data_IF_791980328780
#
_entry.id   IF_791980328780
#
_cell.length_a   1.000
_cell.length_b   1.000
_cell.length_c   1.000
_cell.angle_alpha   90.00
_cell.angle_beta   90.00
_cell.angle_gamma   90.00
#
_symmetry.space_group_name_H-M   'P 1'
#
loop_
_entity.id
_entity.type
_entity.pdbx_description
1 polymer ?
#
# COMPACT_ATOMS: atom_id res chain seq x y z
N UNK A 1 -34.27 -38.03 61.61
CA UNK A 1 -33.60 -38.28 60.45
C UNK A 1 -32.84 -37.43 60.81
N UNK A 2 -31.71 -38.03 60.06
CA UNK A 2 -30.25 -37.08 59.78
C UNK A 2 -30.36 -36.38 58.89
N UNK A 3 -30.46 -35.06 58.58
CA UNK A 3 -30.81 -34.34 57.12
C UNK A 3 -29.36 -34.60 56.27
N UNK A 4 -29.50 -35.31 54.85
CA UNK A 4 -28.35 -35.49 54.01
C UNK A 4 -27.77 -34.00 54.09
N UNK A 5 -26.46 -33.99 54.05
CA UNK A 5 -25.28 -32.77 53.31
C UNK A 5 -25.75 -32.58 51.85
N UNK A 6 -26.19 -31.64 51.77
CA UNK A 6 -26.10 -30.48 50.49
C UNK A 6 -25.41 -29.82 49.88
N UNK A 7 -24.92 -29.65 48.73
CA UNK A 7 -23.24 -28.53 48.28
C UNK A 7 -24.86 -27.69 47.80
N UNK A 8 -24.28 -26.42 48.40
CA UNK A 8 -25.26 -24.68 48.35
C UNK A 8 -24.61 -25.00 46.70
N UNK A 9 -23.38 -24.67 45.99
CA UNK A 9 -22.44 -24.08 45.40
C UNK A 9 -22.30 -25.42 44.13
N UNK A 10 -22.13 -25.16 42.84
CA UNK A 10 -21.87 -26.23 41.79
C UNK A 10 -20.39 -25.94 41.79
N UNK A 11 -19.83 -27.18 40.85
CA UNK A 11 -19.04 -27.04 39.97
C UNK A 11 -19.10 -26.15 38.78
N UNK A 12 -17.56 -25.60 38.63
CA UNK A 12 -17.38 -24.44 37.81
C UNK A 12 -16.25 -24.27 36.71
N UNK A 13 -16.37 -24.13 35.39
CA UNK A 13 -14.56 -23.95 34.76
C UNK A 13 -14.26 -22.48 35.39
N UNK A 14 -13.29 -22.36 36.09
CA UNK A 14 -12.55 -21.02 36.27
C UNK A 14 -11.34 -21.30 35.86
N UNK A 15 -11.38 -19.24 35.49
CA UNK A 15 -10.05 -18.84 34.70
C UNK A 15 -9.11 -18.11 35.64
N UNK A 16 -8.05 -18.02 35.57
CA UNK A 16 -6.92 -17.47 36.27
C UNK A 16 -5.68 -17.28 35.41
N UNK A 17 -5.52 -15.81 35.75
CA UNK A 17 -4.28 -15.30 34.67
C UNK A 17 -2.72 -16.05 36.18
N UNK A 18 -1.59 -16.63 35.16
CA UNK A 18 -0.41 -16.89 35.47
C UNK A 18 0.15 -15.74 36.92
N UNK A 19 0.06 -15.91 37.87
CA UNK A 19 0.67 -15.12 39.13
C UNK A 19 -0.69 -14.28 39.92
N UNK A 20 -2.01 -14.23 39.43
CA UNK A 20 -2.84 -14.33 40.26
C UNK A 20 -3.29 -14.64 41.16
N UNK A 21 -4.38 -14.55 41.85
CA UNK A 21 -5.12 -15.54 42.96
C UNK A 21 -6.20 -15.74 42.70
N UNK A 22 -6.79 -17.12 42.88
CA UNK A 22 -8.37 -17.57 42.59
C UNK A 22 -9.09 -18.22 43.78
N UNK A 23 -10.12 -17.87 44.07
CA UNK A 23 -10.94 -18.75 44.91
C UNK A 23 -11.89 -19.50 44.16
N UNK A 24 -11.95 -20.80 44.76
CA UNK A 24 -12.64 -21.99 43.96
C UNK A 24 -14.14 -22.42 45.43
N UNK A 25 -15.08 -21.94 45.44
CA UNK A 25 -16.27 -22.13 46.31
C UNK A 25 -16.75 -23.20 46.65
N UNK A 26 -16.97 -23.63 48.18
CA UNK A 26 -17.46 -24.70 48.35
C UNK A 26 -18.15 -24.24 49.72
N UNK A 27 -19.45 -24.51 49.63
CA UNK A 27 -20.56 -24.09 50.36
C UNK A 27 -21.51 -25.24 50.79
N UNK A 28 -21.81 -25.71 51.70
CA UNK A 28 -22.03 -27.28 52.15
C UNK A 28 -23.32 -27.09 53.49
N UNK A 29 -24.87 -27.29 53.32
CA UNK A 29 -25.44 -27.06 54.00
C UNK A 29 -25.77 -28.19 54.79
N UNK A 30 -26.11 -28.25 55.86
CA UNK A 30 -26.01 -29.62 57.04
C UNK A 30 -25.31 -30.73 56.89
N UNK A 31 -23.81 -30.35 56.75
CA UNK A 31 -22.80 -30.87 56.73
C UNK A 31 -22.56 -31.74 58.01
N UNK A 32 -23.32 -31.39 58.97
CA UNK A 32 -23.26 -32.35 60.07
C UNK A 32 -21.90 -32.72 61.25
N UNK A 33 -21.63 -34.21 60.62
CA UNK A 33 -20.20 -34.43 61.31
C UNK A 33 -19.45 -35.17 60.32
N UNK A 34 -19.85 -35.04 59.62
CA UNK A 34 -19.37 -35.70 57.98
C UNK A 34 -18.06 -34.29 57.52
N UNK A 35 -16.99 -35.04 57.19
CA UNK A 35 -15.74 -33.97 56.95
C UNK A 35 -15.72 -33.37 55.60
N UNK A 36 -15.29 -32.55 55.12
CA UNK A 36 -15.30 -31.77 54.04
C UNK A 36 -13.87 -31.88 53.49
N UNK A 37 -13.55 -32.13 52.39
CA UNK A 37 -12.22 -32.17 52.05
C UNK A 37 -11.85 -31.50 50.62
N UNK A 38 -10.65 -31.48 50.52
CA UNK A 38 -10.49 -30.51 49.24
C UNK A 38 -9.39 -31.90 48.87
N UNK A 39 -9.56 -32.32 47.61
CA UNK A 39 -8.46 -33.06 46.94
C UNK A 39 -8.29 -32.84 45.25
N UNK A 40 -6.81 -33.32 44.70
CA UNK A 40 -6.58 -32.53 43.38
C UNK A 40 -6.15 -33.47 42.60
N UNK A 41 -6.70 -34.63 42.18
CA UNK A 41 -6.10 -36.33 41.93
C UNK A 41 -6.67 -36.96 43.03
N UNK A 42 -5.63 -37.69 43.56
CA UNK A 42 -5.73 -38.53 44.81
C UNK A 42 -4.55 -37.78 45.57
N UNK A 43 -4.03 -36.45 45.68
CA UNK A 43 -3.95 -36.20 46.61
C UNK A 43 -4.98 -35.03 47.68
N UNK A 44 -4.97 -35.01 48.57
CA UNK A 44 -5.54 -34.28 49.45
C UNK A 44 -4.91 -32.94 50.07
N UNK A 45 -5.43 -31.88 49.68
CA UNK A 45 -5.15 -30.80 50.56
C UNK A 45 -5.24 -30.12 51.87
N UNK A 46 -6.71 -30.68 51.57
CA UNK A 46 -7.77 -29.96 53.10
C UNK A 46 -8.05 -30.88 53.89
N UNK A 47 -8.34 -31.12 55.10
CA UNK A 47 -9.63 -31.91 55.87
C UNK A 47 -10.10 -31.40 56.49
N UNK A 48 -11.08 -31.18 56.70
CA UNK A 48 -11.80 -30.32 57.32
C UNK A 48 -11.56 -28.83 57.37
N UNK A 49 -10.73 -28.18 58.24
CA UNK A 49 -10.31 -26.92 58.64
C UNK A 49 -9.11 -27.19 58.24
N UNK A 50 -8.06 -28.09 58.29
CA UNK A 50 -6.40 -28.47 58.53
C UNK A 50 -6.43 -28.23 57.10
N UNK A 51 -4.94 -27.75 56.70
CA UNK A 51 -4.59 -27.97 55.69
C UNK A 51 -3.13 -28.85 55.77
N UNK A 52 -3.59 -29.93 54.93
CA UNK A 52 -3.31 -30.99 54.63
C UNK A 52 -1.81 -31.30 53.18
N UNK A 53 -1.65 -29.95 52.47
CA UNK A 53 -0.81 -29.54 51.40
C UNK A 53 0.38 -28.48 52.51
N UNK A 54 1.55 -29.06 51.95
CA UNK A 54 2.57 -28.19 52.70
C UNK A 54 2.80 -26.42 52.04
N UNK A 55 2.27 -26.54 50.65
CA UNK A 55 2.51 -24.97 49.69
C UNK A 55 1.61 -24.20 50.18
N UNK A 56 2.57 -23.25 50.68
CA UNK A 56 1.74 -21.66 51.50
C UNK A 56 0.69 -21.37 50.38
N UNK A 57 0.77 -21.84 49.30
CA UNK A 57 0.36 -20.82 48.62
C UNK A 57 -1.51 -20.92 48.83
N UNK A 58 -1.81 -22.15 48.73
CA UNK A 58 -3.40 -23.03 48.64
C UNK A 58 -3.60 -22.62 50.54
N UNK A 59 -4.47 -22.40 50.82
CA UNK A 59 -5.74 -21.21 51.86
C UNK A 59 -7.15 -21.69 51.97
N UNK A 60 -7.58 -22.32 53.14
CA UNK A 60 -9.11 -21.91 53.29
C UNK A 60 -9.08 -20.53 53.75
N UNK A 61 -10.45 -19.99 52.90
CA UNK A 61 -11.02 -18.74 53.28
C UNK A 61 -12.53 -18.82 53.24
N UNK A 62 -13.22 -17.91 53.50
CA UNK A 62 -14.61 -17.83 54.25
C UNK A 62 -15.05 -19.22 54.39
N UNK A 63 -14.91 -19.77 55.57
CA UNK A 63 -15.25 -21.49 55.85
C UNK A 63 -14.70 -22.40 54.95
N UNK A 64 -14.74 -23.15 54.29
CA UNK A 64 -14.72 -23.93 53.09
C UNK A 64 -14.09 -23.42 51.66
N UNK A 65 -13.75 -22.55 51.42
CA UNK A 65 -13.41 -22.49 49.82
C UNK A 65 -12.41 -22.28 49.87
N UNK A 66 -11.64 -23.03 49.08
CA UNK A 66 -10.14 -22.74 48.48
C UNK A 66 -9.25 -21.67 47.92
N UNK A 67 -8.47 -21.09 48.06
CA UNK A 67 -7.84 -20.38 47.39
C UNK A 67 -6.71 -20.74 47.36
N UNK A 68 -6.24 -19.96 46.04
CA UNK A 68 -4.76 -20.41 45.45
C UNK A 68 -3.99 -19.02 45.36
N UNK A 69 -3.14 -18.51 46.07
CA UNK A 69 -2.13 -17.47 45.67
C UNK A 69 -1.17 -17.66 44.60
N UNK A 70 -1.20 -16.75 43.82
CA UNK A 70 -0.06 -17.10 42.45
C UNK A 70 0.41 -18.21 41.86
N UNK A 71 -0.98 -18.53 41.22
CA UNK A 71 -1.15 -19.43 40.23
C UNK A 71 0.15 -19.71 39.45
N UNK A 72 0.86 -20.49 39.33
CA UNK A 72 1.39 -21.25 38.06
C UNK A 72 0.54 -22.11 37.13
N UNK A 73 1.59 -22.36 36.01
CA UNK A 73 0.74 -23.26 34.90
C UNK A 73 0.60 -24.44 35.47
N UNK A 74 1.23 -25.24 36.42
CA UNK A 74 0.93 -26.57 36.59
C UNK A 74 -0.54 -26.74 37.92
N UNK A 75 -1.02 -25.11 37.89
CA UNK A 75 -2.39 -25.58 39.23
C UNK A 75 -3.29 -25.67 38.18
N UNK A 76 -3.50 -26.23 36.85
CA UNK A 76 -4.29 -26.62 35.99
C UNK A 76 -4.99 -27.57 36.18
N UNK A 77 -6.31 -28.05 36.34
CA UNK A 77 -6.63 -29.23 36.43
C UNK A 77 -8.03 -29.45 37.75
N UNK A 78 -8.40 -30.33 37.79
CA UNK A 78 -9.59 -30.11 38.66
C UNK A 78 -9.51 -30.46 39.90
N UNK A 79 -9.95 -29.55 40.44
CA UNK A 79 -10.05 -29.52 42.17
C UNK A 79 -11.35 -29.93 42.58
N UNK A 80 -11.21 -30.53 43.43
CA UNK A 80 -12.22 -31.51 43.84
C UNK A 80 -12.99 -31.64 45.60
N UNK A 81 -13.98 -30.78 45.71
CA UNK A 81 -14.48 -30.54 47.01
C UNK A 81 -15.25 -31.38 47.45
N UNK A 82 -14.74 -32.72 48.57
CA UNK A 82 -15.84 -33.93 48.99
C UNK A 82 -16.09 -33.86 49.76
N UNK A 83 -17.69 -34.69 50.26
CA UNK A 83 -18.32 -34.92 51.60
C UNK A 83 -17.47 -36.04 52.17
N UNK A 84 -16.73 -36.39 53.06
CA UNK A 84 -16.80 -37.36 53.19
C UNK A 84 -17.60 -38.40 54.54
N UNK A 85 -18.99 -38.51 53.29
CA UNK A 85 -19.92 -39.74 53.68
C UNK A 85 -19.80 -40.84 52.99
N UNK A 86 -20.66 -42.05 53.30
CA UNK A 86 -20.61 -43.06 52.17
C UNK A 86 -21.18 -42.93 51.07
N UNK A 87 -21.83 -42.22 50.43
CA UNK A 87 -21.57 -41.65 49.28
C UNK A 87 -20.80 -41.22 48.54
N UNK A 88 -19.41 -40.49 49.04
CA UNK A 88 -18.05 -39.42 48.36
C UNK A 88 -18.66 -38.45 47.57
N UNK A 89 -19.77 -37.56 48.14
CA UNK A 89 -20.80 -36.76 47.45
C UNK A 89 -18.98 -35.31 46.79
N UNK A 90 -19.11 -35.44 45.74
CA UNK A 90 -18.10 -34.78 44.82
C UNK A 90 -18.90 -33.32 44.04
N UNK A 91 -17.80 -32.42 44.15
CA UNK A 91 -18.04 -31.09 43.90
C UNK A 91 -17.26 -30.90 42.75
N UNK A 92 -17.07 -31.06 41.66
CA UNK A 92 -15.19 -30.20 40.67
C UNK A 92 -15.59 -28.90 40.03
N UNK A 93 -14.26 -28.39 40.34
CA UNK A 93 -13.63 -27.25 39.86
C UNK A 93 -13.24 -27.38 38.63
N UNK A 94 -13.05 -26.89 37.83
CA UNK A 94 -11.98 -27.06 36.80
C UNK A 94 -11.16 -25.43 36.49
N UNK A 95 -10.08 -25.41 37.01
CA UNK A 95 -8.93 -24.55 36.63
C UNK A 95 -8.37 -24.42 34.76
N UNK A 96 -8.72 -23.57 34.35
CA UNK A 96 -7.62 -23.10 33.12
C UNK A 96 -6.84 -21.49 33.69
N UNK A 97 -5.37 -21.88 33.56
CA UNK A 97 -4.30 -21.43 33.62
C UNK A 97 -4.32 -20.32 32.43
N UNK A 98 -4.75 -18.96 32.66
CA UNK A 98 -4.35 -17.96 31.60
C UNK A 98 -3.09 -17.62 31.46
N UNK A 99 -2.23 -17.58 29.82
CA UNK A 99 -0.95 -17.13 30.03
C UNK A 99 -0.98 -16.19 29.14
N UNK A 100 -0.52 -14.79 29.53
CA UNK A 100 -0.62 -13.89 28.46
C UNK A 100 0.79 -14.00 27.46
N UNK A 101 0.37 -13.80 26.59
CA UNK A 101 1.34 -13.68 24.85
C UNK A 101 2.83 -13.18 25.53
N UNK A 102 4.34 -13.62 24.89
CA UNK A 102 5.70 -13.33 24.82
C UNK A 102 5.98 -13.90 23.51
N UNK A 103 6.74 -13.03 23.03
CA UNK A 103 7.39 -13.23 21.47
C UNK A 103 8.95 -13.37 21.62
N UNK A 104 9.13 -14.03 20.43
CA UNK A 104 10.26 -14.28 20.09
C UNK A 104 10.55 -14.03 18.81
N UNK A 105 11.25 -13.53 18.08
CA UNK A 105 11.49 -12.97 16.69
C UNK A 105 13.19 -13.53 16.11
N UNK A 106 12.67 -13.45 14.79
CA UNK A 106 14.27 -14.07 13.94
C UNK A 106 14.21 -13.02 13.37
N UNK A 107 15.28 -11.78 13.34
CA UNK A 107 16.79 -12.28 13.79
C UNK A 107 16.50 -11.57 15.16
N UNK A 108 17.37 -12.61 16.21
CA UNK A 108 17.10 -12.28 17.45
C UNK A 108 17.62 -10.71 18.00
N UNK A 109 18.94 -10.20 17.11
CA UNK A 109 19.48 -8.86 17.27
C UNK A 109 18.31 -7.54 16.48
N UNK A 110 16.73 -8.62 16.46
CA UNK A 110 15.98 -7.37 15.77
C UNK A 110 16.61 -6.03 14.48
N UNK A 111 17.75 -6.65 14.02
CA UNK A 111 17.95 -5.55 12.94
C UNK A 111 18.65 -6.97 11.51
N UNK A 112 18.22 -6.49 10.17
CA UNK A 112 18.50 -7.30 9.04
C UNK A 112 18.84 -6.61 8.44
N UNK A 113 20.00 -6.96 7.34
CA UNK A 113 20.17 -6.08 5.88
C UNK A 113 20.29 -6.97 5.49
N UNK A 114 20.01 -6.42 4.02
CA UNK A 114 19.44 -7.16 2.95
C UNK A 114 19.91 -6.39 1.62
N UNK A 115 20.16 -7.00 0.41
CA UNK A 115 20.89 -6.38 -0.71
C UNK A 115 18.85 -6.62 -1.46
N UNK A 116 19.12 -5.45 -2.83
CA UNK A 116 18.28 -5.54 -3.36
C UNK A 116 18.22 -6.56 -4.50
N UNK A 117 16.89 -7.21 -4.35
CA UNK A 117 16.69 -8.64 -5.04
C UNK A 117 16.72 -9.33 -4.35
N UNK A 118 16.95 -9.76 -3.34
CA UNK A 118 17.25 -10.98 -2.59
C UNK A 118 16.13 -10.88 -1.25
N UNK A 119 15.78 -12.12 -0.86
CA UNK A 119 14.47 -12.46 -0.19
C UNK A 119 14.83 -12.15 1.50
N UNK A 120 14.23 -11.65 2.25
CA UNK A 120 13.97 -11.37 3.23
C UNK A 120 13.01 -12.20 4.24
N UNK A 121 13.46 -13.19 4.87
CA UNK A 121 12.65 -13.55 6.24
C UNK A 121 12.42 -13.12 7.61
N UNK A 122 11.11 -12.79 7.95
CA UNK A 122 10.92 -12.76 9.36
C UNK A 122 10.26 -13.61 9.84
N UNK A 123 10.97 -13.75 11.27
CA UNK A 123 10.29 -14.81 12.06
C UNK A 123 9.29 -14.44 13.21
N UNK A 124 8.51 -14.95 13.60
CA UNK A 124 7.70 -14.11 15.07
C UNK A 124 6.81 -15.38 15.43
N UNK A 125 7.56 -15.48 16.85
CA UNK A 125 7.00 -17.08 17.50
C UNK A 125 6.40 -16.71 18.66
N UNK A 126 5.08 -17.01 19.34
CA UNK A 126 4.41 -16.25 20.39
C UNK A 126 4.02 -17.54 21.10
N UNK A 127 4.31 -17.30 22.32
CA UNK A 127 3.59 -18.45 23.21
C UNK A 127 2.58 -17.99 24.40
N UNK A 128 1.67 -18.44 24.64
CA UNK A 128 0.76 -18.07 25.57
C UNK A 128 -0.18 -19.45 25.81
N UNK A 129 -1.51 -18.42 26.56
CA UNK A 129 -2.79 -19.62 26.93
C UNK A 129 -4.01 -18.79 27.05
N UNK A 130 -4.83 -18.59 25.86
CA UNK A 130 -4.77 -19.45 24.50
C UNK A 130 -3.21 -18.49 23.88
N UNK A 131 -3.30 -20.31 23.13
CA UNK A 131 -2.34 -19.77 21.60
C UNK A 131 -2.61 -18.03 21.23
N UNK A 132 -1.60 -17.28 21.20
CA UNK A 132 -1.64 -15.93 20.96
C UNK A 132 -1.99 -16.03 19.41
N UNK A 133 -2.80 -15.14 18.68
CA UNK A 133 -2.77 -14.48 17.32
C UNK A 133 -1.84 -13.30 17.04
N UNK A 134 -1.08 -13.67 15.59
CA UNK A 134 0.19 -12.75 15.36
C UNK A 134 0.20 -12.27 14.13
N UNK A 135 0.06 -10.82 14.44
CA UNK A 135 0.23 -9.85 13.08
C UNK A 135 1.68 -9.10 12.94
N UNK A 136 1.71 -8.72 11.59
CA UNK A 136 2.64 -8.09 11.25
C UNK A 136 2.02 -6.87 10.47
N UNK A 137 3.00 -5.65 11.59
CA UNK A 137 2.63 -4.32 10.42
C UNK A 137 3.87 -3.75 10.39
N UNK A 138 3.83 -2.92 9.22
CA UNK A 138 5.06 -2.15 8.72
C UNK A 138 4.75 -0.69 9.20
N UNK A 139 5.94 0.27 10.23
CA UNK A 139 5.59 1.02 10.53
C UNK A 139 6.23 1.75 9.54
N UNK A 140 5.15 3.01 8.99
CA UNK A 140 5.81 4.16 7.81
C UNK A 140 5.71 5.55 8.23
N UNK A 141 6.54 6.38 7.95
CA UNK A 141 6.54 7.81 8.55
C UNK A 141 5.11 8.62 8.65
N UNK A 142 4.68 8.56 7.79
CA UNK A 142 3.73 9.32 7.19
C UNK A 142 2.21 8.84 6.89
N UNK A 143 2.02 7.38 6.74
CA UNK A 143 0.57 7.26 6.63
C UNK A 143 0.03 5.98 8.13
N UNK A 144 1.02 6.24 9.33
CA UNK A 144 0.60 5.00 10.18
C UNK A 144 1.20 3.60 9.88
N UNK A 145 0.53 2.41 10.34
CA UNK A 145 1.10 1.52 10.25
C UNK A 145 0.04 0.63 9.15
N UNK A 146 0.67 -0.27 8.72
CA UNK A 146 0.31 -1.13 7.26
C UNK A 146 0.08 -2.57 7.67
N UNK A 147 -1.25 -3.21 8.08
CA UNK A 147 -1.44 -4.54 8.21
C UNK A 147 -0.98 -4.84 7.08
N UNK A 148 -0.14 -5.99 7.03
CA UNK A 148 0.54 -7.29 6.16
C UNK A 148 0.42 -8.29 6.08
N UNK A 149 0.77 -9.01 7.33
CA UNK A 149 0.05 -10.63 6.92
C UNK A 149 -0.39 -10.75 9.07
N UNK A 150 -1.21 -12.42 9.18
CA UNK A 150 -1.42 -12.34 10.50
C UNK A 150 -0.84 -14.12 10.29
N UNK A 151 0.41 -14.41 9.17
CA UNK A 151 1.54 -15.38 9.95
C UNK A 151 2.59 -15.34 10.56
N UNK A 152 3.03 -16.55 11.33
CA UNK A 152 4.74 -16.38 11.83
C UNK A 152 5.47 -15.66 11.58
N UNK A 153 5.46 -16.22 10.27
CA UNK A 153 6.37 -15.79 8.78
C UNK A 153 6.23 -14.66 8.14
N UNK A 154 6.95 -13.47 7.79
CA UNK A 154 6.98 -12.25 7.07
C UNK A 154 7.63 -12.58 6.14
N UNK A 155 7.77 -13.08 4.82
CA UNK A 155 8.24 -13.29 3.67
C UNK A 155 8.33 -11.97 2.26
N UNK A 156 9.26 -11.35 2.38
CA UNK A 156 9.99 -10.50 1.56
C UNK A 156 10.23 -10.85 0.25
N UNK A 157 9.76 -10.43 -0.74
CA UNK A 157 10.68 -11.06 -1.83
C UNK A 157 11.03 -10.09 -2.66
N UNK A 158 12.35 -10.21 -3.35
CA UNK A 158 12.61 -8.86 -4.33
C UNK A 158 13.17 -7.67 -3.54
N UNK A 159 13.50 -7.80 -1.99
CA UNK A 159 13.55 -6.74 -1.51
C UNK A 159 13.86 -5.46 -2.50
N UNK A 160 13.77 -4.45 -2.11
CA UNK A 160 13.95 -2.87 -2.80
C UNK A 160 13.81 -1.74 -1.68
N UNK A 161 14.26 -0.74 -1.90
CA UNK A 161 14.50 0.40 -0.86
C UNK A 161 13.37 0.95 -0.46
N UNK A 162 11.93 0.23 -1.01
CA UNK A 162 10.31 0.38 -0.39
C UNK A 162 10.51 0.10 0.88
N UNK A 163 11.37 -1.52 1.39
CA UNK A 163 10.86 -2.60 1.56
C UNK A 163 11.87 -2.31 2.97
N UNK A 164 12.76 -1.40 3.25
CA UNK A 164 13.25 -0.57 4.08
C UNK A 164 12.35 0.30 5.27
N UNK A 165 12.46 -0.31 6.44
CA UNK A 165 12.19 0.20 7.83
C UNK A 165 11.77 -0.80 8.59
N UNK A 166 11.07 -0.15 9.61
CA UNK A 166 10.68 -0.71 10.95
C UNK A 166 9.65 -1.97 10.48
N UNK A 167 9.50 -3.46 10.74
CA UNK A 167 8.34 -3.88 10.98
C UNK A 167 8.44 -4.44 12.34
N UNK A 168 6.97 -4.58 12.89
CA UNK A 168 6.25 -4.63 13.66
C UNK A 168 5.55 -5.91 14.09
N UNK A 169 6.29 -7.20 14.97
CA UNK A 169 5.24 -8.15 15.32
C UNK A 169 4.05 -7.77 16.28
N UNK A 170 3.08 -7.99 16.35
CA UNK A 170 2.14 -8.13 17.11
C UNK A 170 1.56 -9.88 18.19
N UNK A 171 1.64 -9.70 19.39
CA UNK A 171 1.16 -11.25 19.45
C UNK A 171 -0.23 -11.17 20.74
N UNK A 172 -0.99 -11.05 20.42
CA UNK A 172 -2.10 -11.03 21.06
C UNK A 172 -3.19 -12.17 21.57
N UNK A 173 -3.35 -12.44 22.73
CA UNK A 173 -4.52 -13.90 23.05
C UNK A 173 -5.76 -13.01 23.70
N UNK A 174 -5.65 -11.90 24.42
CA UNK A 174 -6.98 -11.35 25.25
C UNK A 174 -6.45 -11.71 26.78
N UNK A 175 -5.77 -12.05 26.94
CA UNK A 175 -5.42 -12.31 28.33
C UNK A 175 -4.82 -11.05 29.27
N UNK A 176 -3.85 -10.05 28.38
CA UNK A 176 -3.41 -8.96 29.23
C UNK A 176 -3.45 -7.76 27.74
N UNK A 177 -2.61 -7.02 27.84
CA UNK A 177 -2.34 -6.58 26.99
C UNK A 177 -1.49 -7.17 25.53
N UNK A 178 -1.47 -6.79 24.75
CA UNK A 178 -0.76 -7.33 23.62
C UNK A 178 0.26 -6.92 23.65
N UNK A 179 1.34 -7.76 23.23
CA UNK A 179 3.35 -7.54 23.07
C UNK A 179 3.12 -7.26 21.59
N UNK A 180 4.29 -6.54 21.84
CA UNK A 180 4.84 -6.39 20.05
C UNK A 180 6.20 -6.42 20.59
N UNK A 181 7.05 -6.50 18.94
CA UNK A 181 8.70 -6.49 18.63
C UNK A 181 8.81 -6.08 17.45
N UNK A 182 9.62 -4.82 17.37
CA UNK A 182 10.07 -4.11 16.26
C UNK A 182 11.31 -5.03 15.49
N UNK A 183 11.64 -4.99 14.27
CA UNK A 183 12.60 -5.49 13.48
C UNK A 183 12.92 -4.35 12.69
N UNK A 184 14.02 -3.80 12.66
CA UNK A 184 14.39 -3.13 11.67
C UNK A 184 14.83 -3.73 10.27
N UNK A 185 14.34 -3.46 8.83
CA UNK A 185 15.13 -4.02 7.70
C UNK A 185 15.97 -2.87 7.32
N UNK A 186 17.12 -2.79 6.74
CA UNK A 186 18.15 -2.27 6.23
C UNK A 186 18.13 -2.77 4.92
N UNK A 187 17.69 -2.27 3.44
CA UNK A 187 18.39 -2.53 1.74
C UNK A 187 19.14 -1.74 1.33
N UNK A 188 20.44 -2.88 1.12
CA UNK A 188 21.21 -2.10 0.27
C UNK A 188 20.82 -2.02 -1.03
N UNK A 189 21.37 -0.84 -2.32
CA UNK A 189 21.46 -0.46 -3.00
C UNK A 189 22.54 0.19 -3.81
N UNK A 190 22.61 -0.20 -4.96
CA UNK A 190 22.97 0.84 -5.87
C UNK A 190 21.95 2.24 -5.64
N UNK A 191 22.60 3.65 -6.00
CA UNK A 191 21.72 4.83 -5.82
C UNK A 191 20.64 4.59 -6.72
N UNK A 192 19.88 5.47 -6.70
CA UNK A 192 18.31 5.20 -7.30
C UNK A 192 18.51 6.75 -8.16
N UNK A 193 18.14 7.27 -9.24
CA UNK A 193 18.17 8.44 -9.99
C UNK A 193 16.93 8.31 -10.30
N UNK A 194 15.92 9.70 -9.98
CA UNK A 194 14.88 9.90 -10.62
C UNK A 194 14.94 11.88 -10.93
N UNK A 195 14.44 11.92 -12.07
CA UNK A 195 14.26 13.08 -12.56
C UNK A 195 13.23 14.42 -12.98
N UNK A 196 13.33 15.07 -12.94
CA UNK A 196 12.08 16.29 -13.09
C UNK A 196 11.16 15.76 -14.22
N UNK A 197 11.89 16.15 -14.92
CA UNK A 197 11.57 16.13 -16.59
C UNK A 197 12.81 15.22 -17.28
N UNK A 198 12.71 14.48 -17.95
CA UNK A 198 13.30 13.78 -19.15
C UNK A 198 13.81 14.68 -20.28
N UNK A 199 13.36 15.38 -20.49
CA UNK A 199 13.36 16.94 -21.46
C UNK A 199 13.25 18.04 -20.68
N UNK A 200 13.74 18.76 -21.42
CA UNK A 200 13.64 19.92 -20.77
C UNK A 200 14.20 21.29 -22.51
N UNK A 201 13.21 22.01 -22.33
CA UNK A 201 12.75 23.39 -23.33
C UNK A 201 13.97 23.76 -22.81
N UNK A 202 15.26 24.62 -24.09
CA UNK A 202 15.84 25.53 -24.00
C UNK A 202 16.26 26.54 -24.97
N UNK A 203 16.09 28.07 -24.29
CA UNK A 203 16.59 28.89 -25.76
C UNK A 203 17.95 30.06 -25.14
N UNK A 204 18.58 30.19 -25.96
CA UNK A 204 19.80 30.88 -25.86
C UNK A 204 19.54 31.92 -25.51
N UNK A 205 20.60 31.90 -24.59
CA UNK A 205 20.50 33.58 -23.84
C UNK A 205 19.57 33.24 -22.38
N UNK A 206 19.03 32.41 -22.27
CA UNK A 206 18.13 31.72 -20.57
C UNK A 206 18.95 30.87 -20.68
N UNK A 207 18.41 30.89 -18.61
CA UNK A 207 19.43 30.26 -17.78
C UNK A 207 18.21 28.94 -17.43
N UNK A 208 18.84 27.85 -17.79
CA UNK A 208 18.39 26.43 -17.63
C UNK A 208 18.43 25.83 -16.18
N UNK A 209 17.79 24.94 -15.38
CA UNK A 209 18.22 23.98 -14.36
C UNK A 209 17.62 22.77 -14.86
N UNK A 210 19.37 22.02 -14.33
CA UNK A 210 18.45 20.70 -14.65
C UNK A 210 19.08 19.72 -13.49
N UNK A 211 17.93 19.14 -12.90
CA UNK A 211 17.27 18.13 -11.79
C UNK A 211 17.43 17.02 -11.41
N UNK A 212 18.55 16.24 -10.81
CA UNK A 212 18.26 14.73 -10.44
C UNK A 212 17.91 14.94 -8.74
N UNK A 213 16.90 13.84 -9.05
CA UNK A 213 16.94 13.32 -7.24
C UNK A 213 17.66 12.14 -6.82
N UNK A 214 18.40 11.73 -6.31
CA UNK A 214 19.51 10.51 -6.07
C UNK A 214 18.97 10.24 -4.72
N UNK A 215 18.39 8.90 -4.55
CA UNK A 215 17.45 8.13 -3.51
C UNK A 215 18.78 7.08 -3.37
N UNK A 216 19.16 6.89 -2.34
CA UNK A 216 19.69 5.94 -1.61
C UNK A 216 20.71 6.64 -0.33
N UNK A 217 21.98 5.73 -0.90
CA UNK A 217 23.16 5.92 0.50
C UNK A 217 23.53 7.68 0.50
N UNK A 218 23.76 8.27 1.55
CA UNK A 218 24.00 9.83 1.51
C UNK A 218 25.78 10.23 0.68
N UNK A 219 26.32 9.30 1.14
CA UNK A 219 27.38 9.08 0.26
C UNK A 219 27.74 8.93 -0.59
N UNK A 220 26.75 9.18 -1.72
CA UNK A 220 26.88 8.71 -2.98
C UNK A 220 27.41 9.89 -4.06
N UNK A 221 28.86 10.25 -4.31
CA UNK A 221 29.42 11.02 -5.42
C UNK A 221 28.21 10.80 -6.46
N UNK A 222 28.05 12.48 -6.95
CA UNK A 222 26.71 12.68 -7.87
C UNK A 222 27.93 13.57 -9.12
N UNK A 223 27.69 12.78 -10.23
CA UNK A 223 28.66 13.71 -11.29
C UNK A 223 27.60 13.72 -12.74
N UNK A 224 27.81 15.03 -12.84
CA UNK A 224 26.57 15.42 -14.67
C UNK A 224 27.78 15.41 -15.50
N UNK A 225 27.26 14.62 -16.74
CA UNK A 225 27.84 14.65 -18.25
C UNK A 225 27.22 15.34 -19.32
N UNK A 226 27.43 15.91 -20.38
CA UNK A 226 26.81 16.38 -21.60
C UNK A 226 27.55 15.59 -22.70
N UNK A 227 26.56 14.68 -23.17
CA UNK A 227 26.79 13.93 -24.31
C UNK A 227 28.34 13.22 -24.33
N UNK A 228 28.22 12.49 -23.21
CA UNK A 228 29.48 11.42 -22.47
C UNK A 228 30.45 12.25 -22.22
N UNK A 229 30.67 13.56 -21.91
CA UNK A 229 32.07 14.31 -21.59
C UNK A 229 31.50 14.69 -20.42
N UNK A 230 31.98 14.56 -18.93
CA UNK A 230 32.31 14.62 -17.67
C UNK A 230 31.96 16.34 -17.30
N UNK A 231 31.03 17.17 -16.79
CA UNK A 231 30.85 18.71 -16.30
C UNK A 231 32.06 18.74 -15.41
N UNK A 232 32.71 19.85 -15.73
CA UNK A 232 33.27 20.86 -15.02
C UNK A 232 32.16 22.38 -14.59
N UNK A 233 32.50 22.54 -13.26
CA UNK A 233 32.01 23.64 -13.04
C UNK A 233 32.84 25.22 -13.84
N UNK A 234 32.19 26.05 -13.76
CA UNK A 234 32.37 27.16 -15.12
C UNK A 234 31.89 28.75 -14.64
N UNK A 235 32.14 29.58 -15.39
CA UNK A 235 31.95 31.39 -15.11
C UNK A 235 30.09 30.96 -15.41
N UNK A 236 29.50 30.19 -16.48
CA UNK A 236 27.90 29.63 -16.92
C UNK A 236 27.54 28.54 -16.26
N UNK A 237 28.55 27.18 -16.20
CA UNK A 237 27.58 26.50 -15.19
C UNK A 237 28.27 26.09 -13.50
N UNK A 238 27.43 26.15 -12.85
CA UNK A 238 27.19 25.75 -11.37
C UNK A 238 26.65 24.20 -11.03
N UNK A 239 27.11 24.01 -10.08
CA UNK A 239 26.71 22.07 -9.89
C UNK A 239 26.40 22.68 -8.46
N UNK A 240 25.07 22.23 -7.96
CA UNK A 240 24.65 22.61 -6.26
C UNK A 240 23.61 21.25 -5.54
N UNK A 241 23.99 20.99 -4.70
CA UNK A 241 23.51 20.23 -3.95
C UNK A 241 22.09 20.79 -2.72
N UNK A 242 20.91 20.31 -2.72
CA UNK A 242 19.94 20.53 -1.55
C UNK A 242 19.37 18.74 -0.67
N UNK A 243 19.83 18.69 0.16
CA UNK A 243 19.43 17.28 0.62
C UNK A 243 19.82 16.48 -1.11
N UNK A 244 18.73 15.42 -1.26
CA UNK A 244 18.85 14.39 -2.24
C UNK A 244 18.44 15.23 -3.93
N UNK A 245 18.37 16.53 -3.94
CA UNK A 245 18.20 17.31 -5.02
C UNK A 245 19.65 17.71 -5.37
N UNK A 246 19.81 17.30 -6.73
CA UNK A 246 21.45 17.59 -7.51
C UNK A 246 20.44 18.56 -8.52
N UNK A 247 21.09 19.71 -8.74
CA UNK A 247 20.76 21.14 -9.77
C UNK A 247 22.59 20.83 -10.35
N UNK A 248 21.81 21.43 -11.92
CA UNK A 248 23.20 21.25 -12.99
C UNK A 248 22.41 23.05 -13.12
N UNK A 249 22.96 24.20 -13.00
CA UNK A 249 22.72 25.64 -13.83
C UNK A 249 23.34 25.99 -14.84
N UNK A 250 22.71 26.05 -15.69
CA UNK A 250 23.66 26.75 -16.75
C UNK A 250 22.90 28.15 -17.36
N UNK A 251 23.91 29.17 -17.00
CA UNK A 251 23.48 30.45 -17.42
C UNK A 251 23.94 30.41 -18.71
N UNK A 252 23.12 31.62 -19.39
CA UNK A 252 23.20 32.26 -20.72
C UNK A 252 23.63 31.33 -21.93
N UNK A 253 22.34 30.36 -21.84
CA UNK A 253 23.03 28.90 -23.01
C UNK A 253 22.92 29.42 -23.82
N UNK A 254 23.99 28.57 -24.63
CA UNK A 254 24.60 28.57 -26.11
C UNK A 254 23.84 27.63 -26.81
N UNK A 255 24.26 28.18 -28.05
CA UNK A 255 24.43 26.58 -29.19
C UNK A 255 25.02 25.28 -28.69
N UNK A 256 25.96 25.75 -28.15
CA UNK A 256 26.95 24.18 -27.54
C UNK A 256 26.40 23.73 -26.79
N UNK A 257 25.48 24.11 -26.08
CA UNK A 257 24.93 23.67 -24.60
C UNK A 257 23.66 22.54 -24.35
N UNK A 258 22.84 22.85 -26.29
CA UNK A 258 22.09 21.91 -26.53
C UNK A 258 22.42 20.41 -26.50
N UNK A 259 21.86 19.36 -26.42
CA UNK A 259 22.26 18.04 -26.00
C UNK A 259 21.81 16.79 -25.17
N UNK A 260 22.31 15.74 -24.79
CA UNK A 260 21.79 14.73 -23.66
C UNK A 260 22.47 15.27 -22.70
N UNK A 261 22.18 15.54 -21.55
CA UNK A 261 22.72 15.28 -20.48
C UNK A 261 22.42 14.29 -19.45
N UNK A 262 23.36 13.91 -18.48
CA UNK A 262 22.88 12.87 -17.47
C UNK A 262 23.54 12.81 -16.43
N UNK A 263 22.66 12.97 -15.27
CA UNK A 263 23.55 12.44 -13.91
C UNK A 263 23.81 11.13 -13.90
N UNK A 264 24.69 10.97 -12.70
CA UNK A 264 25.52 9.60 -12.75
C UNK A 264 25.67 9.56 -11.26
N UNK A 265 24.94 8.93 -10.58
CA UNK A 265 25.68 8.40 -9.12
C UNK A 265 26.07 6.77 -8.86
N UNK A 266 27.00 6.82 -8.16
CA UNK A 266 27.56 5.69 -7.89
C UNK A 266 27.76 5.32 -5.96
N UNK A 267 27.94 4.12 -5.19
CA UNK A 267 28.20 4.11 -4.29
C UNK A 267 29.32 2.64 -4.53
N UNK A 268 29.35 2.15 -3.02
CA UNK A 268 30.13 0.64 -3.28
C UNK A 268 29.43 -0.27 -3.61
N UNK A 269 27.67 -0.10 -3.96
CA UNK A 269 26.84 -1.57 -4.30
C UNK A 269 27.11 -1.53 -5.79
N UNK A 270 27.09 -0.22 -6.64
CA UNK A 270 27.08 0.15 -8.12
C UNK A 270 26.93 1.68 -8.68
N UNK A 271 25.84 1.67 -9.99
CA UNK A 271 26.29 2.96 -10.54
C UNK A 271 24.75 2.97 -10.81
N UNK A 272 24.40 4.55 -11.34
CA UNK A 272 22.96 4.42 -11.64
C UNK A 272 22.99 5.76 -12.48
N UNK A 273 22.51 5.52 -13.68
CA UNK A 273 22.77 6.91 -14.75
C UNK A 273 21.45 7.28 -15.03
N UNK A 274 20.86 8.19 -14.81
CA UNK A 274 19.58 9.21 -16.03
C UNK A 274 20.11 10.01 -16.75
N UNK A 275 19.06 10.19 -17.95
CA UNK A 275 19.44 10.73 -18.97
C UNK A 275 18.09 12.04 -19.13
N UNK A 276 18.59 13.43 -19.24
CA UNK A 276 17.82 14.43 -19.60
C UNK A 276 18.06 15.00 -20.84
N UNK A 277 17.36 15.26 -21.80
CA UNK A 277 17.88 15.58 -23.18
C UNK A 277 17.08 17.53 -22.80
N UNK A 278 18.17 18.25 -23.35
CA UNK A 278 18.15 19.70 -23.50
C UNK A 278 17.96 20.13 -24.70
N UNK A 279 16.93 20.07 -25.46
CA UNK A 279 16.87 20.84 -27.37
C UNK A 279 15.85 22.20 -27.10
N UNK A 280 16.13 22.35 -28.25
CA UNK A 280 15.24 23.77 -28.80
C UNK A 280 13.92 23.33 -29.60
N UNK A 281 13.89 21.82 -30.13
CA UNK A 281 12.47 21.35 -30.66
C UNK A 281 11.21 21.78 -29.67
N UNK A 282 10.00 21.75 -30.21
CA UNK A 282 8.94 22.02 -29.92
C UNK A 282 9.39 20.67 -28.36
N UNK A 283 8.01 20.92 -27.75
CA UNK A 283 7.69 19.83 -26.27
C UNK A 283 7.11 18.62 -26.58
N UNK A 284 6.81 17.41 -26.48
CA UNK A 284 5.45 16.97 -26.58
C UNK A 284 4.59 17.19 -26.36
N UNK A 285 3.20 17.25 -27.17
CA UNK A 285 1.72 17.93 -26.72
C UNK A 285 1.22 16.72 -25.71
N UNK A 286 0.57 17.99 -24.85
CA UNK A 286 -0.24 17.85 -23.61
C UNK A 286 -1.77 17.97 -24.07
N UNK A 287 -2.61 16.98 -24.23
CA UNK A 287 -4.23 17.15 -24.57
C UNK A 287 -4.76 17.45 -23.10
N UNK A 288 -5.48 18.64 -23.46
CA UNK A 288 -6.50 19.38 -22.49
C UNK A 288 -7.89 18.94 -22.80
N UNK A 289 -8.32 18.79 -23.74
CA UNK A 289 -9.45 18.09 -24.42
C UNK A 289 -9.94 17.02 -23.43
N UNK A 290 -11.27 16.56 -23.28
CA UNK A 290 -12.04 15.72 -22.98
C UNK A 290 -12.23 14.48 -23.62
N UNK A 291 -12.29 13.52 -23.00
CA UNK A 291 -12.39 12.38 -24.11
C UNK A 291 -13.77 12.35 -24.37
N UNK A 292 -14.65 12.80 -24.37
CA UNK A 292 -16.17 12.56 -25.04
C UNK A 292 -15.75 13.77 -25.90
N UNK A 293 -16.64 13.34 -27.17
CA UNK A 293 -17.04 14.55 -28.06
C UNK A 293 -18.51 15.36 -27.69
N UNK A 294 -19.05 16.24 -28.09
CA UNK A 294 -20.13 16.64 -27.85
C UNK A 294 -21.13 16.68 -29.07
N UNK A 295 -20.13 16.35 -29.73
CA UNK A 295 -20.93 15.96 -31.08
C UNK A 295 -20.62 14.64 -31.65
N UNK A 296 -21.87 14.14 -33.00
CA UNK A 296 -21.77 12.99 -33.47
C UNK A 296 -20.96 12.81 -34.77
N UNK A 297 -20.17 13.75 -35.44
CA UNK A 297 -19.39 13.94 -36.16
C UNK A 297 -17.95 14.77 -36.69
N UNK A 298 -17.69 15.30 -35.45
CA UNK A 298 -16.60 16.05 -35.08
C UNK A 298 -16.25 16.18 -33.75
N UNK A 299 -14.72 16.32 -33.38
CA UNK A 299 -14.09 16.45 -32.12
C UNK A 299 -13.08 18.27 -31.93
N UNK A 300 -13.50 18.70 -30.84
CA UNK A 300 -12.75 19.64 -30.81
C UNK A 300 -11.36 19.25 -29.54
N UNK A 301 -10.15 19.44 -30.62
CA UNK A 301 -8.91 18.55 -29.75
C UNK A 301 -8.28 20.08 -29.58
N UNK A 302 -8.27 19.84 -28.52
CA UNK A 302 -7.26 20.99 -27.77
C UNK A 302 -5.82 20.65 -26.64
N UNK A 303 -4.59 21.26 -27.00
CA UNK A 303 -3.77 20.70 -26.94
C UNK A 303 -2.72 21.87 -26.67
N UNK A 304 -1.85 21.86 -25.73
CA UNK A 304 -0.71 22.70 -25.10
C UNK A 304 0.81 21.95 -25.91
N UNK A 305 1.31 22.94 -26.66
CA UNK A 305 2.75 22.39 -26.86
C UNK A 305 3.80 24.09 -26.43
N UNK A 306 4.89 23.28 -25.70
CA UNK A 306 5.95 24.34 -24.89
C UNK A 306 7.39 24.56 -26.29
N UNK A 307 7.91 25.37 -26.60
CA UNK A 307 8.08 25.48 -28.20
C UNK A 307 8.76 26.64 -28.11
N UNK A 308 10.09 27.36 -28.74
CA UNK A 308 10.50 28.67 -29.14
C UNK A 308 9.67 29.06 -30.02
N UNK A 309 9.30 29.93 -30.35
CA UNK A 309 8.63 30.80 -31.61
C UNK A 309 9.50 30.76 -32.92
N UNK A 310 9.23 30.88 -33.90
CA UNK A 310 7.85 30.30 -34.13
C UNK A 310 7.49 29.00 -34.46
N UNK A 311 6.45 28.61 -34.18
CA UNK A 311 6.15 27.00 -34.74
C UNK A 311 5.74 27.28 -36.06
N UNK A 312 6.67 26.22 -36.69
CA UNK A 312 6.03 26.31 -38.25
C UNK A 312 4.98 25.13 -38.74
N UNK A 313 4.73 24.19 -38.08
CA UNK A 313 4.02 23.19 -38.74
C UNK A 313 3.54 22.08 -37.52
N UNK A 314 2.13 21.53 -37.88
CA UNK A 314 1.43 21.06 -36.69
C UNK A 314 1.11 19.30 -37.42
N UNK A 315 1.83 18.34 -36.90
CA UNK A 315 1.19 17.17 -37.84
C UNK A 315 0.08 16.45 -37.00
N UNK A 316 -1.11 16.53 -37.19
CA UNK A 316 -2.13 15.72 -36.68
C UNK A 316 -2.43 14.30 -37.55
N UNK A 317 -2.20 13.34 -36.47
CA UNK A 317 -2.34 11.90 -37.05
C UNK A 317 -3.33 11.62 -36.27
N UNK A 318 -4.58 10.91 -36.87
CA UNK A 318 -5.91 10.17 -36.32
C UNK A 318 -6.10 9.20 -36.91
N UNK A 319 -7.07 8.13 -36.11
CA UNK A 319 -7.72 7.04 -36.84
C UNK A 319 -8.79 6.27 -35.91
N UNK A 320 -9.41 5.73 -36.81
CA UNK A 320 -10.83 5.04 -36.20
C UNK A 320 -10.46 3.67 -35.50
N UNK A 321 -10.66 3.33 -33.93
CA UNK A 321 -10.57 2.06 -33.67
C UNK A 321 -11.68 1.33 -34.17
N UNK A 322 -11.18 0.11 -34.84
CA UNK A 322 -12.61 -1.08 -35.45
C UNK A 322 -12.68 -1.46 -34.19
N UNK A 323 -14.42 -1.88 -33.66
CA UNK A 323 -14.44 -3.11 -33.18
C UNK A 323 -15.47 -4.09 -33.35
N UNK A 324 -14.54 -5.50 -33.48
CA UNK A 324 -15.25 -6.57 -34.25
C UNK A 324 -15.45 -7.01 -32.69
N UNK A 325 -16.57 -8.28 -32.53
CA UNK A 325 -16.78 -9.25 -31.03
C UNK A 325 -15.77 -9.89 -30.62
N UNK A 326 -14.83 -10.04 -30.72
CA UNK A 326 -13.88 -10.35 -30.18
C UNK A 326 -12.06 -9.28 -30.10
N UNK A 327 -12.07 -8.87 -31.28
CA UNK A 327 -10.80 -8.16 -30.62
C UNK A 327 -10.92 -6.23 -31.69
N UNK A 328 -10.28 -5.33 -31.12
CA UNK A 328 -10.24 -4.63 -31.59
C UNK A 328 -8.86 -4.32 -33.07
N UNK A 329 -9.57 -3.84 -33.75
CA UNK A 329 -8.35 -3.70 -35.12
C UNK A 329 -8.38 -2.14 -35.11
N UNK A 330 -7.08 -1.57 -34.67
CA UNK A 330 -6.76 -0.23 -35.13
C UNK A 330 -7.00 -0.09 -36.59
N UNK A 331 -7.71 1.17 -37.53
CA UNK A 331 -7.85 1.75 -39.28
C UNK A 331 -6.34 2.20 -39.00
N UNK A 332 -6.37 2.44 -40.11
CA UNK A 332 -5.18 3.19 -40.74
C UNK A 332 -4.87 4.47 -40.19
N UNK A 333 -3.55 5.23 -39.83
CA UNK A 333 -3.64 6.48 -39.53
C UNK A 333 -3.86 7.53 -40.70
N UNK A 334 -4.76 8.37 -40.01
CA UNK A 334 -4.79 9.60 -41.35
C UNK A 334 -3.50 10.67 -40.94
N UNK A 335 -3.02 10.94 -41.71
CA UNK A 335 -2.06 12.23 -41.20
C UNK A 335 -2.43 13.76 -42.06
N UNK A 336 -2.99 14.74 -41.47
CA UNK A 336 -2.75 15.80 -41.84
C UNK A 336 -2.13 17.14 -41.40
N UNK A 337 -1.20 17.89 -42.40
CA UNK A 337 -0.43 19.11 -41.92
C UNK A 337 -1.24 20.19 -41.60
N UNK A 338 -1.01 20.77 -40.40
CA UNK A 338 -1.91 22.28 -39.99
C UNK A 338 -0.26 23.00 -39.79
N UNK A 339 -1.48 24.25 -40.08
CA UNK A 339 -1.08 25.85 -40.00
C UNK A 339 -1.18 25.82 -38.49
N UNK A 340 -0.51 26.18 -37.04
CA UNK A 340 -0.52 26.41 -35.70
C UNK A 340 -1.39 27.75 -35.78
N UNK A 341 -2.59 27.53 -35.52
CA UNK A 341 -3.74 28.18 -34.45
C UNK A 341 -3.60 28.57 -33.49
N UNK A 342 -2.85 29.56 -33.19
CA UNK A 342 -2.77 30.18 -31.39
C UNK A 342 -4.38 30.40 -30.96
N UNK A 343 -4.40 30.10 -30.29
CA UNK A 343 -5.77 30.25 -29.05
C UNK A 343 -5.56 31.11 -28.16
N UNK A 344 -4.44 30.80 -27.28
CA UNK A 344 -3.31 31.49 -26.71
C UNK A 344 -2.18 31.70 -26.79
N UNK A 345 -1.22 32.09 -26.38
CA UNK A 345 0.49 31.74 -26.00
C UNK A 345 0.88 32.80 -25.10
N UNK A 346 1.55 32.75 -24.37
CA UNK A 346 2.99 32.92 -23.53
C UNK A 346 4.02 32.45 -24.72
N UNK A 347 5.22 33.32 -23.95
CA UNK A 347 6.67 33.50 -24.68
C UNK A 347 7.10 32.00 -25.05
N UNK A 348 6.52 30.90 -24.54
CA UNK A 348 6.74 29.09 -24.59
C UNK A 348 5.89 28.71 -24.56
N UNK A 349 4.61 28.87 -24.27
CA UNK A 349 3.64 27.70 -24.15
C UNK A 349 2.60 28.10 -24.71
N UNK A 350 2.26 27.15 -26.24
CA UNK A 350 1.27 27.77 -27.14
C UNK A 350 0.05 26.97 -26.63
N UNK A 351 -0.96 27.60 -26.51
CA UNK A 351 -2.09 26.39 -26.57
C UNK A 351 -3.06 26.51 -27.91
N UNK A 352 -3.39 25.41 -28.16
CA UNK A 352 -4.19 25.61 -30.00
C UNK A 352 -5.38 24.56 -29.48
N UNK A 353 -6.63 24.89 -30.92
CA UNK A 353 -7.25 23.85 -30.86
C UNK A 353 -7.98 23.60 -32.53
N UNK A 354 -7.82 22.39 -32.47
CA UNK A 354 -8.33 22.14 -34.26
C UNK A 354 -9.79 21.35 -33.67
N UNK A 355 -10.22 21.31 -35.03
CA UNK A 355 -11.79 20.58 -34.96
C UNK A 355 -11.89 19.65 -36.07
N UNK A 356 -11.55 18.64 -36.13
CA UNK A 356 -11.60 17.09 -36.88
C UNK A 356 -13.32 17.06 -36.97
N UNK A 357 -12.93 16.65 -38.15
CA UNK A 357 -14.69 16.03 -38.57
C UNK A 357 -14.55 15.24 -39.77
N UNK A 358 -15.78 15.09 -39.93
CA UNK A 358 -16.47 13.59 -40.99
C UNK A 358 -16.00 12.77 -39.71
N UNK A 359 -16.16 12.45 -38.63
CA UNK A 359 -16.04 11.33 -38.10
C UNK A 359 -17.32 10.60 -37.89
N UNK A 360 -17.20 9.23 -37.62
CA UNK A 360 -18.58 8.35 -37.43
C UNK A 360 -19.21 8.35 -36.09
N UNK A 361 -20.80 8.49 -36.21
CA UNK A 361 -20.86 8.83 -34.69
C UNK A 361 -20.77 7.17 -34.08
N UNK A 362 -20.71 7.72 -32.42
CA UNK A 362 -20.43 6.33 -31.39
C UNK A 362 -19.50 5.26 -32.29
N UNK A 363 -18.41 6.00 -32.02
CA UNK A 363 -17.12 5.79 -32.73
C UNK A 363 -15.87 6.11 -31.61
N UNK A 364 -15.10 4.96 -31.26
CA UNK A 364 -13.78 5.41 -30.89
C UNK A 364 -12.91 5.78 -31.55
N UNK A 365 -11.70 6.74 -31.63
CA UNK A 365 -10.73 7.11 -31.98
C UNK A 365 -9.52 7.43 -31.17
N UNK A 366 -8.03 7.45 -32.05
CA UNK A 366 -7.28 7.63 -31.62
C UNK A 366 -6.36 8.60 -32.32
N UNK A 367 -5.76 9.82 -31.34
CA UNK A 367 -4.94 10.97 -31.98
C UNK A 367 -3.88 11.06 -31.60
N UNK A 368 -2.19 11.19 -31.88
CA UNK A 368 -1.66 11.76 -31.79
C UNK A 368 -1.10 12.90 -32.45
N UNK A 369 0.18 14.20 -31.52
CA UNK A 369 0.49 15.10 -32.69
C UNK A 369 2.19 15.47 -32.56
N UNK A 370 2.23 15.94 -34.03
CA UNK A 370 3.98 16.31 -33.71
C UNK A 370 3.98 17.84 -34.07
N UNK A 371 4.97 18.18 -33.79
CA UNK A 371 5.16 20.07 -33.89
C UNK A 371 6.74 19.87 -34.35
N UNK A 372 6.57 20.90 -35.05
CA UNK A 372 8.03 21.32 -35.73
C UNK A 372 8.26 23.02 -35.61
N UNK A 373 9.34 23.35 -35.61
CA UNK A 373 10.10 24.50 -34.99
C UNK A 373 11.44 24.81 -35.56
N UNK A 374 11.95 26.05 -36.26
CA UNK A 374 13.32 25.87 -36.45
C UNK A 374 14.44 24.60 -36.04
N UNK A 375 14.11 23.99 -35.12
CA UNK A 375 15.04 23.04 -34.50
C UNK A 375 14.68 21.94 -34.94
N UNK A 376 13.67 21.60 -35.82
CA UNK A 376 13.25 20.52 -36.11
C UNK A 376 11.62 19.96 -35.14
N UNK A 377 11.38 18.83 -35.44
CA UNK A 377 10.08 17.98 -35.39
C UNK A 377 10.93 17.66 -33.93
N UNK A 378 9.80 17.61 -32.90
CA UNK A 378 9.87 16.56 -31.62
C UNK A 378 9.31 15.43 -31.70
N UNK A 379 9.39 14.67 -30.53
CA UNK A 379 8.63 13.27 -30.75
C UNK A 379 7.30 13.31 -30.46
N UNK A 380 6.77 12.11 -31.23
CA UNK A 380 5.23 12.35 -31.25
C UNK A 380 5.30 12.02 -30.17
N UNK A 381 3.45 12.65 -29.90
CA UNK A 381 3.08 12.32 -28.69
C UNK A 381 2.42 11.46 -27.91
N UNK A 382 2.00 11.13 -26.69
CA UNK A 382 1.15 9.51 -26.42
C UNK A 382 0.09 9.79 -27.42
N UNK A 383 -0.50 8.77 -27.23
CA UNK A 383 -2.12 8.56 -27.58
C UNK A 383 -2.95 8.87 -27.04
N UNK A 384 -3.80 10.25 -27.17
CA UNK A 384 -5.36 10.57 -27.02
C UNK A 384 -6.42 9.97 -27.19
N UNK A 385 -7.19 9.26 -26.30
CA UNK A 385 -8.60 8.43 -27.58
C UNK A 385 -9.45 9.27 -26.97
N UNK A 386 -10.63 9.28 -27.71
CA UNK A 386 -11.69 10.04 -27.75
C UNK A 386 -13.02 9.37 -28.22
N UNK A 387 -14.31 9.72 -27.84
CA UNK A 387 -15.49 8.89 -28.28
C UNK A 387 -15.78 9.93 -29.37
N UNK A 388 -16.97 9.34 -30.17
CA UNK A 388 -18.19 10.51 -30.80
C UNK A 388 -19.42 9.96 -30.42
N UNK A 389 -20.04 11.24 -29.60
CA UNK A 389 -21.34 11.12 -29.33
C UNK A 389 -22.08 9.87 -30.02
N UNK A 390 -23.14 9.27 -29.44
CA UNK A 390 -23.98 8.47 -29.72
C UNK A 390 -25.44 9.27 -29.92
N UNK A 391 -26.38 8.53 -30.95
CA UNK A 391 -27.72 9.25 -31.37
C UNK A 391 -28.30 9.31 -30.58
N UNK A 392 -28.68 8.25 -29.41
CA UNK A 392 -29.42 7.66 -28.60
C UNK A 392 -29.25 8.38 -27.27
N UNK A 393 -28.24 9.21 -26.65
CA UNK A 393 -27.81 10.05 -25.45
C UNK A 393 -28.31 11.26 -25.28
N UNK A 394 -28.97 11.55 -24.64
CA UNK A 394 -29.51 13.14 -24.38
C UNK A 394 -28.13 13.84 -23.67
N UNK A 395 -27.76 15.22 -23.85
CA UNK A 395 -26.93 16.32 -23.20
C UNK A 395 -27.35 15.81 -21.82
N UNK A 396 -28.02 15.58 -20.83
CA UNK A 396 -28.26 15.16 -19.69
C UNK A 396 -28.01 13.65 -18.93
N UNK A 397 -28.11 12.82 -19.87
CA UNK A 397 -27.26 11.28 -19.80
C UNK A 397 -25.90 11.28 -20.11
N UNK A 398 -25.48 12.40 -20.63
CA UNK A 398 -24.18 12.65 -21.10
C UNK A 398 -23.29 13.22 -19.93
N UNK A 399 -23.95 14.14 -19.22
CA UNK A 399 -23.51 14.76 -17.97
C UNK A 399 -23.38 13.61 -17.29
N UNK A 400 -24.04 12.52 -16.80
CA UNK A 400 -24.19 11.65 -15.43
C UNK A 400 -22.90 10.46 -15.90
N UNK A 401 -23.10 9.86 -17.54
CA UNK A 401 -22.26 9.33 -17.70
C UNK A 401 -20.74 9.85 -17.27
N UNK A 402 -19.85 11.23 -18.03
CA UNK A 402 -19.19 11.99 -17.23
C UNK A 402 -18.79 12.26 -16.36
N UNK A 403 -19.85 12.74 -15.15
CA UNK A 403 -19.85 12.64 -13.49
C UNK A 403 -19.38 10.71 -13.10
N UNK A 404 -19.80 10.09 -13.52
CA UNK A 404 -19.29 8.77 -12.81
C UNK A 404 -18.22 8.35 -13.57
N UNK A 405 -17.51 8.45 -14.60
CA UNK A 405 -16.45 8.18 -14.92
C UNK A 405 -14.91 9.28 -14.17
N UNK A 406 -15.32 10.69 -13.54
CA UNK A 406 -14.98 11.34 -13.39
C UNK A 406 -14.39 11.04 -11.75
N UNK A 407 -15.44 10.24 -11.28
CA UNK A 407 -15.70 10.30 -9.72
C UNK A 407 -14.39 8.55 -9.49
N UNK A 408 -14.73 7.90 -10.28
CA UNK A 408 -14.06 6.36 -10.24
C UNK A 408 -12.78 6.58 -10.01
N UNK A 409 -12.02 7.55 -9.82
CA UNK A 409 -10.64 7.73 -9.25
C UNK A 409 -9.13 7.19 -10.12
N UNK A 410 -9.47 6.78 -11.15
CA UNK A 410 -8.63 5.69 -11.99
C UNK A 410 -7.55 6.69 -12.48
N UNK A 411 -6.33 7.39 -11.81
CA UNK A 411 -5.40 7.82 -12.25
C UNK A 411 -4.20 6.17 -12.52
N UNK A 412 -4.44 5.75 -13.50
CA UNK A 412 -3.39 4.95 -14.14
C UNK A 412 -3.74 4.64 -16.00
N UNK A 413 -3.10 4.56 -16.65
CA UNK A 413 -2.92 4.10 -18.17
C UNK A 413 -3.45 2.69 -17.68
N UNK A 414 -4.58 1.76 -18.65
CA UNK A 414 -5.17 0.77 -18.58
C UNK A 414 -4.90 -0.04 -19.12
N UNK A 415 -3.95 -1.33 -19.51
CA UNK A 415 -4.05 -1.73 -20.68
C UNK A 415 -5.44 -2.23 -21.36
N UNK A 416 -5.76 -2.23 -22.61
CA UNK A 416 -6.37 -2.03 -23.65
C UNK A 416 -8.01 -3.10 -23.28
N UNK A 417 -7.69 -3.88 -22.62
CA UNK A 417 -8.08 -5.04 -21.98
C UNK A 417 -9.51 -4.98 -21.08
N UNK A 418 -9.22 -3.81 -20.31
CA UNK A 418 -10.47 -4.33 -19.27
C UNK A 418 -10.91 -2.58 -19.49
N UNK A 419 -10.74 -2.06 -20.37
CA UNK A 419 -11.87 -0.79 -20.35
C UNK A 419 -13.29 -1.41 -21.22
N UNK A 420 -13.11 -1.94 -22.38
CA UNK A 420 -13.54 -2.70 -22.84
C UNK A 420 -14.81 -3.51 -22.28
N UNK A 421 -14.29 -4.22 -21.20
CA UNK A 421 -15.50 -5.23 -20.41
C UNK A 421 -15.99 -4.59 -19.58
N UNK A 422 -15.41 -3.21 -18.69
CA UNK A 422 -16.37 -2.38 -17.97
C UNK A 422 -17.61 -1.87 -18.64
N UNK A 423 -16.85 -1.42 -19.96
CA UNK A 423 -18.27 -0.12 -21.11
C UNK A 423 -19.64 -1.21 -21.15
N UNK A 424 -19.22 -2.57 -21.56
CA UNK A 424 -20.32 -3.50 -21.55
C UNK A 424 -21.11 -4.29 -20.63
N UNK A 425 -20.32 -4.52 -19.82
CA UNK A 425 -21.34 -4.48 -18.32
C UNK A 425 -22.04 -3.52 -17.87
N UNK A 426 -21.56 -2.04 -17.92
CA UNK A 426 -22.48 -0.96 -17.43
C UNK A 426 -24.06 -1.06 -18.49
N UNK A 427 -23.27 -1.31 -19.96
CA UNK A 427 -24.48 -0.83 -20.99
C UNK A 427 -25.56 -1.89 -20.96
N UNK A 428 -25.05 -3.20 -20.58
CA UNK A 428 -26.08 -4.60 -19.88
C UNK A 428 -26.87 -3.83 -18.83
N UNK A 429 -26.46 -3.30 -17.48
CA UNK A 429 -26.72 -2.85 -16.68
C UNK A 429 -28.21 -1.90 -16.83
N UNK A 430 -27.82 -0.97 -17.75
CA UNK A 430 -28.88 -0.56 -18.00
C UNK A 430 -29.69 -0.78 -19.14
N UNK A 431 -29.89 -1.50 -20.06
CA UNK A 431 -30.50 -2.03 -20.47
C UNK A 431 -31.12 -3.13 -19.54
N UNK A 432 -30.77 -3.86 -18.73
CA UNK A 432 -31.31 -4.67 -17.34
C UNK A 432 -32.46 -3.80 -16.97
N UNK A 433 -32.29 -2.46 -16.47
CA UNK A 433 -33.00 -1.81 -15.87
C UNK A 433 -34.21 -1.08 -16.14
N UNK A 434 -33.85 -0.97 -17.65
CA UNK A 434 -34.79 -0.18 -18.45
C UNK A 434 -36.19 -1.46 -18.51
N UNK A 435 -35.84 -2.67 -18.78
CA UNK A 435 -36.69 -3.74 -19.01
C UNK A 435 -37.81 -4.01 -17.84
N UNK A 436 -37.16 -3.56 -16.87
CA UNK A 436 -37.87 -4.19 -15.33
C UNK A 436 -38.48 -2.72 -14.78
N UNK A 437 -38.71 -1.51 -15.44
CA UNK A 437 -39.53 -0.43 -15.06
C UNK A 437 -40.75 -0.72 -16.25
N UNK A 438 -40.93 -1.31 -17.37
CA UNK A 438 -42.02 -1.28 -18.01
C UNK A 438 -42.56 -2.73 -17.98
N UNK A 439 -42.60 -3.33 -16.72
CA UNK A 439 -43.98 -4.44 -16.25
C UNK A 439 -44.21 -4.10 -15.15
#
# INVERSE_FOLDING_TARGET
PTVAPKFMTRGHLYKAIIGDSIELPCKVKDLGSYVLLWRRGTSVLTAANLMVTRDPRFKLVEGYNLQIANVKIQDAGDYICQIGDNESRDQVHTLEILVPPTIRVVPQNRQITARKGSTVTLECKASGNPVPAIYWHKKDAFSGSSHLSESPTLLLERVDRHHAGVYQCTADNGVRESVHVDIDVTVLSPPDITVEKTWVHASEGFDIDLVCIVHGDVNSEMLWYQNSFLLDPTDRRSMYSRGDKYTLNIRNFQQSDFGNYSCVADNALGRTKKYIEVSGRPGPAAFQSPAYSNYLDRYNLTYTIESIPPLDEIKLLYRKLMMNETYQHPGSWEDTILVPTLTRSDPTHFIMSHVIRGLSPNSVYEVMIQARNVHGWNEISDIHQFYTRNFDLTPNELEFVMSSISNSGYRKPFSSELSVRMLATCFMLVLLSFSLANR
#
